data_IF_229075052208
#
_entry.id   IF_229075052208
#
_cell.length_a   1.000
_cell.length_b   1.000
_cell.length_c   1.000
_cell.angle_alpha   90.00
_cell.angle_beta   90.00
_cell.angle_gamma   90.00
#
_symmetry.space_group_name_H-M   'P 1'
#
loop_
_entity.id
_entity.type
_entity.pdbx_description
1 polymer ?
#
# COMPACT_ATOMS: atom_id res chain seq x y z
N UNK A 1 -0.56 2.95 -5.51
CA UNK A 1 -1.64 2.81 -4.76
C UNK A 1 -2.52 3.74 -6.00
N UNK A 2 -1.77 5.18 -5.90
CA UNK A 2 -2.56 6.60 -7.02
C UNK A 2 -3.00 5.17 -8.07
N UNK A 3 -1.86 5.01 -8.91
CA UNK A 3 -1.93 4.44 -10.43
C UNK A 3 -3.02 3.29 -10.53
N UNK A 4 -3.24 2.69 -9.48
CA UNK A 4 -4.76 1.66 -9.38
C UNK A 4 -5.88 2.40 -9.54
N UNK A 5 -5.94 2.84 -8.21
CA UNK A 5 -7.26 4.09 -8.36
C UNK A 5 -7.62 4.61 -9.77
N UNK A 6 -6.74 5.18 -10.23
CA UNK A 6 -6.55 6.02 -11.76
C UNK A 6 -7.27 5.06 -12.56
N UNK A 7 -6.54 3.88 -12.82
CA UNK A 7 -7.40 3.21 -13.88
C UNK A 7 -8.37 2.66 -13.59
N UNK A 8 -8.81 2.16 -12.25
CA UNK A 8 -10.17 1.39 -12.09
C UNK A 8 -11.06 2.55 -11.36
N UNK A 9 -10.75 3.71 -11.34
CA UNK A 9 -11.46 4.87 -12.08
C UNK A 9 -11.67 6.34 -12.22
N UNK A 10 -11.57 5.68 -13.95
CA UNK A 10 -11.19 6.25 -14.84
C UNK A 10 -12.11 7.48 -15.12
N UNK A 11 -13.47 7.81 -15.07
CA UNK A 11 -14.21 8.93 -14.79
C UNK A 11 -13.41 9.71 -13.52
N UNK A 12 -12.88 9.65 -12.70
CA UNK A 12 -12.38 10.42 -11.11
C UNK A 12 -13.72 9.55 -9.86
N UNK A 13 -13.58 10.46 -8.91
CA UNK A 13 -14.64 10.16 -7.70
C UNK A 13 -13.89 11.10 -6.90
N UNK A 14 -14.33 10.58 -5.70
CA UNK A 14 -13.88 11.13 -3.76
C UNK A 14 -13.07 10.24 -3.81
N UNK A 15 -12.17 10.34 -3.06
CA UNK A 15 -11.12 9.83 -2.28
C UNK A 15 -10.87 10.48 -0.61
N UNK A 16 -10.63 8.68 -0.15
CA UNK A 16 -10.71 9.32 1.19
C UNK A 16 -9.16 8.82 1.74
N UNK A 17 -8.05 9.64 2.68
CA UNK A 17 -7.04 8.89 2.92
C UNK A 17 -7.36 8.68 4.54
N UNK A 18 -6.71 7.66 4.51
CA UNK A 18 -6.49 6.98 6.19
C UNK A 18 -5.11 6.38 6.41
N UNK A 19 -4.26 7.52 6.81
CA UNK A 19 -2.45 7.15 6.68
C UNK A 19 -2.44 6.72 7.79
N UNK A 20 -1.02 6.09 8.11
CA UNK A 20 0.13 5.89 9.50
C UNK A 20 0.48 7.10 10.42
N UNK A 21 0.86 7.07 11.12
CA UNK A 21 1.41 8.01 11.93
C UNK A 21 2.21 9.22 11.20
N UNK A 22 1.36 10.41 11.63
CA UNK A 22 1.60 11.76 10.86
C UNK A 22 3.47 12.00 10.91
N UNK A 23 3.93 11.45 12.00
CA UNK A 23 5.36 11.91 12.65
C UNK A 23 6.34 10.98 12.08
N UNK A 24 5.87 9.97 11.31
CA UNK A 24 6.16 9.30 10.31
C UNK A 24 6.98 9.59 8.59
N UNK A 25 8.00 9.66 8.70
CA UNK A 25 8.59 10.28 7.32
C UNK A 25 8.41 9.51 6.07
N UNK A 26 8.24 8.25 6.50
CA UNK A 26 7.32 7.00 5.61
C UNK A 26 6.27 7.74 4.74
N UNK A 27 5.43 8.12 5.81
CA UNK A 27 4.11 8.72 5.92
C UNK A 27 3.60 9.96 4.83
N UNK A 28 4.73 10.95 4.91
CA UNK A 28 4.94 11.83 3.86
C UNK A 28 5.30 11.49 3.01
N UNK A 29 6.16 10.74 2.80
CA UNK A 29 6.97 10.51 1.20
C UNK A 29 5.86 9.73 0.66
N UNK A 30 4.84 8.71 0.92
CA UNK A 30 3.58 7.85 0.43
C UNK A 30 2.86 8.99 0.53
N UNK A 31 2.23 10.04 0.84
CA UNK A 31 1.61 10.97 0.51
C UNK A 31 1.74 11.95 -0.71
N UNK A 32 3.02 12.12 -0.15
CA UNK A 32 3.71 13.22 -1.92
C UNK A 32 3.48 12.61 -3.14
N UNK A 33 4.09 11.19 -3.24
CA UNK A 33 3.86 10.18 -3.97
C UNK A 33 2.81 10.07 -4.58
N UNK A 34 1.46 9.56 -3.48
CA UNK A 34 0.27 9.26 -4.35
C UNK A 34 -0.71 11.03 -4.20
N UNK A 35 0.03 11.90 -4.22
CA UNK A 35 -0.79 13.14 -4.40
C UNK A 35 -0.64 13.65 -5.96
N UNK A 36 1.19 13.19 -6.50
CA UNK A 36 1.59 13.82 -7.38
C UNK A 36 1.40 12.56 -8.66
N UNK A 37 0.85 11.35 -8.18
CA UNK A 37 -0.07 10.57 -9.02
C UNK A 37 -1.26 10.84 -9.41
N UNK A 38 -1.86 11.68 -8.39
CA UNK A 38 -3.13 12.01 -8.37
C UNK A 38 -3.52 13.38 -9.77
N UNK A 39 -2.25 14.48 -9.61
CA UNK A 39 -2.26 15.18 -10.57
C UNK A 39 -2.81 14.59 -11.67
N UNK A 40 -3.46 15.77 -12.35
CA UNK A 40 -4.51 16.06 -13.30
C UNK A 40 -5.82 15.18 -13.75
N UNK A 41 -5.73 13.77 -12.94
CA UNK A 41 -6.89 13.15 -12.74
C UNK A 41 -7.71 13.69 -12.22
N UNK A 42 -9.30 13.13 -12.39
CA UNK A 42 -11.17 13.82 -11.93
C UNK A 42 -10.97 13.03 -10.48
N UNK A 43 -9.74 12.32 -9.55
CA UNK A 43 -9.86 12.15 -8.30
C UNK A 43 -9.40 13.09 -7.13
N UNK A 44 -10.72 13.39 -6.34
CA UNK A 44 -10.47 14.42 -5.26
C UNK A 44 -10.35 13.61 -4.13
N UNK A 45 -9.27 14.03 -3.31
CA UNK A 45 -9.01 13.82 -1.82
C UNK A 45 -10.20 14.72 -1.18
N UNK A 46 -11.12 14.14 -0.60
CA UNK A 46 -12.21 15.07 0.32
C UNK A 46 -12.08 14.28 1.74
N UNK A 47 -11.29 14.05 2.42
CA UNK A 47 -11.34 13.43 3.46
C UNK A 47 -9.74 13.46 3.71
N UNK A 48 -8.98 13.63 4.76
CA UNK A 48 -7.87 12.77 5.36
C UNK A 48 -7.68 12.63 7.05
N UNK A 49 -6.89 11.67 7.30
CA UNK A 49 -6.79 11.32 8.56
C UNK A 49 -5.59 10.36 9.16
N UNK A 50 -5.12 10.69 9.89
CA UNK A 50 -3.92 9.74 10.67
C UNK A 50 -4.08 8.82 11.64
N UNK A 51 -4.16 7.56 11.72
CA UNK A 51 -3.45 6.61 12.40
C UNK A 51 -3.09 6.67 13.18
N UNK A 52 -2.57 7.42 14.77
CA UNK A 52 -1.65 7.57 15.70
C UNK A 52 -1.06 6.62 16.30
N UNK A 53 0.69 6.32 15.78
CA UNK A 53 1.76 5.79 16.41
C UNK A 53 0.83 4.25 15.72
N UNK A 54 0.73 4.22 14.25
CA UNK A 54 0.19 3.06 13.10
C UNK A 54 -1.24 2.56 13.93
N UNK A 55 -1.73 2.94 15.19
CA UNK A 55 -2.92 1.82 15.62
C UNK A 55 -4.11 1.80 14.55
N UNK A 56 -4.15 0.89 13.68
CA UNK A 56 -5.48 0.68 12.63
C UNK A 56 -6.61 0.64 13.08
N UNK A 57 -7.08 0.48 14.72
CA UNK A 57 -8.20 0.61 15.04
C UNK A 57 -8.61 2.07 15.00
N UNK A 58 -7.91 2.56 15.04
CA UNK A 58 -8.66 4.51 14.83
C UNK A 58 -9.46 4.51 13.48
N UNK A 59 -8.55 3.98 12.43
CA UNK A 59 -9.36 3.79 11.00
C UNK A 59 -10.80 3.59 11.10
N UNK A 60 -11.68 2.99 12.36
CA UNK A 60 -13.06 2.64 12.49
C UNK A 60 -13.56 4.01 12.24
N UNK A 61 -13.72 4.72 13.50
CA UNK A 61 -13.84 6.06 14.06
C UNK A 61 -13.64 6.62 12.71
N UNK A 62 -12.79 7.23 12.14
CA UNK A 62 -12.56 8.13 10.85
C UNK A 62 -12.91 7.84 9.76
N UNK A 63 -13.11 6.35 9.66
CA UNK A 63 -14.09 5.87 8.42
C UNK A 63 -15.47 5.70 8.45
N UNK A 64 -16.47 5.76 9.62
CA UNK A 64 -17.57 6.05 9.72
C UNK A 64 -17.85 7.55 9.85
N UNK A 65 -16.78 8.81 10.72
CA UNK A 65 -17.18 10.32 10.00
C UNK A 65 -17.41 10.46 8.85
N UNK A 66 -16.34 9.72 8.17
CA UNK A 66 -15.90 10.00 7.05
C UNK A 66 -17.49 9.63 5.54
N UNK A 67 -17.98 8.99 6.09
CA UNK A 67 -18.97 8.11 5.35
C UNK A 67 -19.83 8.81 5.11
N UNK A 68 -20.39 9.46 6.51
CA UNK A 68 -21.51 10.12 6.63
C UNK A 68 -21.59 11.71 5.64
N UNK A 69 -20.09 12.34 6.00
CA UNK A 69 -20.22 13.47 5.05
C UNK A 69 -19.95 13.06 3.54
N UNK A 70 -19.62 11.77 3.63
CA UNK A 70 -19.35 11.23 1.63
C UNK A 70 -19.54 10.01 1.28
N UNK A 71 -20.39 10.11 1.44
CA UNK A 71 -21.22 8.49 1.02
C UNK A 71 -21.41 7.95 -0.19
N UNK A 72 -20.66 8.95 -1.10
CA UNK A 72 -20.24 8.49 -2.77
C UNK A 72 -19.21 8.14 -2.90
N UNK A 73 -18.32 7.85 -1.76
CA UNK A 73 -16.71 7.61 -1.90
C UNK A 73 -16.43 6.12 -2.75
N UNK A 74 -15.31 6.85 -4.04
CA UNK A 74 -15.20 6.00 -4.71
C UNK A 74 -14.00 5.16 -4.29
N UNK A 75 -13.25 5.38 -3.80
CA UNK A 75 -11.55 4.58 -3.68
C UNK A 75 -11.02 5.49 -2.02
N UNK A 76 -10.45 4.65 -1.17
CA UNK A 76 -9.92 4.53 0.02
C UNK A 76 -8.62 4.24 -0.10
N UNK A 77 -7.56 5.37 0.31
CA UNK A 77 -5.77 4.95 0.95
C UNK A 77 -5.35 4.76 1.91
N UNK A 78 -4.95 3.74 2.70
CA UNK A 78 -4.87 3.14 3.21
C UNK A 78 -3.62 3.30 3.81
N UNK A 79 -2.79 3.58 4.57
CA UNK A 79 -1.50 3.84 5.10
C UNK A 79 -0.27 2.64 4.56
N UNK A 80 -1.18 1.50 5.33
CA UNK A 80 -0.40 0.43 4.91
C UNK A 80 -2.03 -1.18 5.16
N UNK A 81 -1.48 -2.41 5.20
CA UNK A 81 -2.91 -3.56 5.16
C UNK A 81 -3.87 -3.72 6.34
N UNK A 82 -3.07 -3.42 7.53
CA UNK A 82 -3.51 -3.23 9.07
C UNK A 82 -4.67 -2.24 8.83
N UNK A 83 -4.56 -0.87 8.64
CA UNK A 83 -5.45 0.08 8.00
C UNK A 83 -6.24 -0.70 7.37
N UNK A 84 -5.85 -1.25 5.98
CA UNK A 84 -6.92 -1.60 5.06
C UNK A 84 -8.02 -2.72 5.85
N UNK A 85 -7.45 -3.56 6.53
CA UNK A 85 -8.11 -4.21 7.36
C UNK A 85 -9.70 -3.99 8.09
N UNK A 86 -9.07 -2.41 8.67
CA UNK A 86 -10.35 -2.22 9.16
C UNK A 86 -11.64 -1.61 8.34
N UNK A 87 -10.60 -0.66 7.21
CA UNK A 87 -11.46 0.40 6.43
C UNK A 87 -12.38 -0.63 5.80
N UNK A 88 -11.93 -2.08 5.09
CA UNK A 88 -12.82 -3.49 4.72
C UNK A 88 -13.61 -4.04 5.47
N UNK A 89 -13.40 -3.94 6.86
CA UNK A 89 -14.21 -4.07 7.92
C UNK A 89 -15.67 -3.35 8.04
N UNK A 90 -15.55 -2.14 8.17
CA UNK A 90 -16.35 -0.88 7.94
C UNK A 90 -17.03 -0.63 6.79
N UNK A 91 -16.23 -0.86 5.52
CA UNK A 91 -17.34 -1.22 4.14
C UNK A 91 -18.27 -2.30 4.59
N UNK A 92 -17.87 -3.52 5.25
CA UNK A 92 -18.13 -4.21 5.23
C UNK A 92 -19.73 -3.75 5.52
N UNK A 93 -19.99 -3.26 6.60
CA UNK A 93 -20.94 -3.21 7.77
C UNK A 93 -21.73 -2.69 7.37
N UNK A 94 -21.14 -1.24 6.20
CA UNK A 94 -22.19 -0.30 5.17
C UNK A 94 -22.35 -0.95 4.05
N UNK A 95 -22.21 -2.20 3.44
CA UNK A 95 -22.40 -2.78 2.32
C UNK A 95 -21.95 -2.47 1.05
N UNK A 96 -20.48 -1.63 1.38
CA UNK A 96 -19.74 -1.04 0.72
C UNK A 96 -18.13 -2.24 0.31
N UNK A 97 -18.10 -2.77 0.85
CA UNK A 97 -16.88 -3.71 0.72
C UNK A 97 -17.15 -4.48 -0.84
N UNK A 98 -16.02 -4.44 -1.36
CA UNK A 98 -15.78 -5.11 -3.21
C UNK A 98 -16.25 -3.96 -4.07
N UNK A 99 -17.20 -2.93 -3.53
CA UNK A 99 -17.74 -1.08 -4.36
C UNK A 99 -17.09 -0.07 -4.07
N UNK A 100 -15.90 0.13 -2.98
CA UNK A 100 -15.10 1.24 -2.80
C UNK A 100 -14.02 0.48 -2.77
N UNK A 101 -13.24 1.43 -3.78
CA UNK A 101 -11.90 0.72 -4.38
C UNK A 101 -10.82 0.63 -2.81
N UNK A 102 -10.17 -0.08 -2.28
CA UNK A 102 -8.98 -0.05 -1.33
C UNK A 102 -7.91 -0.69 -2.02
N UNK A 103 -7.17 0.46 -1.56
CA UNK A 103 -5.11 0.57 -1.83
C UNK A 103 -4.53 0.68 -0.30
N UNK A 104 -3.82 -0.25 -0.27
CA UNK A 104 -2.69 -0.61 0.76
C UNK A 104 -1.14 -0.87 0.53
N UNK A 105 -0.55 -1.17 1.49
CA UNK A 105 0.92 -1.41 1.29
C UNK A 105 0.82 -2.67 1.98
N UNK A 106 2.30 -3.46 2.13
CA UNK A 106 3.14 -4.17 2.83
C UNK A 106 3.23 -5.70 2.44
N UNK A 107 2.10 -6.30 1.42
CA UNK A 107 1.62 -7.51 1.18
C UNK A 107 1.39 -9.04 2.33
N UNK A 108 0.65 -8.04 3.48
CA UNK A 108 0.33 -9.07 4.29
C UNK A 108 -0.77 -9.97 3.73
N UNK A 109 -0.54 -11.12 4.50
CA UNK A 109 -1.04 -12.42 3.91
C UNK A 109 -2.95 -11.94 3.73
N UNK A 110 -3.17 -11.49 5.07
CA UNK A 110 -4.71 -11.08 5.19
C UNK A 110 -4.98 -9.96 4.34
N UNK A 111 -4.48 -9.33 3.90
CA UNK A 111 -4.23 -8.37 2.62
C UNK A 111 -4.47 -9.39 1.15
N UNK A 112 -3.49 -9.58 0.70
CA UNK A 112 -3.66 -10.71 -0.19
C UNK A 112 -5.00 -11.86 -0.33
N UNK A 113 -5.18 -12.46 0.70
CA UNK A 113 -6.98 -12.72 0.61
C UNK A 113 -7.98 -12.05 0.45
N UNK A 114 -7.77 -10.94 0.96
CA UNK A 114 -9.12 -9.47 0.47
C UNK A 114 -8.77 -9.17 -0.83
N UNK A 115 -7.55 -9.21 -1.99
CA UNK A 115 -7.46 -8.97 -3.01
C UNK A 115 -8.32 -10.20 -3.80
N UNK A 116 -7.79 -11.51 -3.53
CA UNK A 116 -8.23 -12.45 -4.13
C UNK A 116 -10.08 -12.46 -3.92
N UNK A 117 -10.43 -12.22 -2.73
CA UNK A 117 -11.90 -12.25 -2.71
C UNK A 117 -12.57 -10.98 -3.04
N UNK A 118 -11.71 -10.03 -3.66
CA UNK A 118 -12.19 -8.32 -4.36
C UNK A 118 -13.04 -7.42 -3.27
N UNK A 119 -12.38 -7.86 -2.22
CA UNK A 119 -12.51 -6.42 -1.03
C UNK A 119 -11.53 -5.72 -0.90
N UNK A 120 -10.09 -5.60 -1.10
CA UNK A 120 -9.70 -5.18 -1.64
C UNK A 120 -8.71 -5.10 -2.64
N UNK A 121 -8.52 -3.56 -3.43
CA UNK A 121 -8.26 -3.22 -4.74
C UNK A 121 -6.49 -4.19 -4.84
N UNK A 122 -5.53 -3.44 -3.80
CA UNK A 122 -4.17 -3.74 -4.08
C UNK A 122 -3.79 -3.55 -2.82
N UNK A 123 -2.70 -3.91 -2.43
CA UNK A 123 -1.49 -4.09 -2.17
C UNK A 123 -0.32 -3.14 -2.97
N UNK A 124 0.84 -2.06 -2.23
CA UNK A 124 1.88 -1.96 -2.61
C UNK A 124 2.94 -2.67 -1.89
N UNK A 125 3.72 -4.07 -2.33
CA UNK A 125 4.38 -5.13 -1.59
C UNK A 125 6.06 -4.34 -2.04
N UNK A 126 6.60 -4.90 -0.46
CA UNK A 126 7.97 -4.24 -0.26
C UNK A 126 8.29 -5.62 0.33
N UNK A 127 8.80 -6.35 -0.63
CA UNK A 127 9.82 -7.64 -0.36
C UNK A 127 11.21 -7.06 0.41
N UNK A 128 10.91 -7.73 1.78
CA UNK A 128 11.48 -7.56 3.29
C UNK A 128 12.59 -8.63 2.87
N UNK A 129 12.55 -9.97 2.37
CA UNK A 129 13.07 -10.33 1.50
C UNK A 129 14.74 -10.15 1.14
N UNK A 130 14.20 -9.11 -0.17
CA UNK A 130 15.24 -8.70 -1.01
C UNK A 130 15.71 -7.46 -0.11
N UNK A 131 15.07 -6.66 0.77
CA UNK A 131 15.61 -5.65 1.37
C UNK A 131 16.82 -6.07 2.08
N UNK A 132 16.32 -7.42 3.02
CA UNK A 132 17.28 -7.89 3.58
C UNK A 132 18.57 -7.98 2.88
N UNK A 133 18.46 -9.21 1.89
CA UNK A 133 19.64 -9.47 1.15
C UNK A 133 20.45 -8.38 0.69
N UNK A 134 19.77 -7.55 0.12
CA UNK A 134 20.36 -6.03 -0.47
C UNK A 134 21.49 -6.15 0.51
N UNK A 135 20.58 -5.56 1.89
CA UNK A 135 21.49 -4.52 2.59
C UNK A 135 22.62 -5.22 3.57
N UNK A 136 22.31 -6.70 4.17
CA UNK A 136 23.87 -7.64 4.04
C UNK A 136 24.55 -7.58 2.78
N UNK A 137 24.47 -7.62 1.46
CA UNK A 137 25.52 -7.99 0.66
C UNK A 137 26.29 -6.52 0.43
N UNK A 138 25.58 -5.32 1.08
CA UNK A 138 26.48 -3.72 1.18
C UNK A 138 26.86 -3.54 2.15
N UNK A 139 26.36 -4.14 3.40
CA UNK A 139 27.03 -3.93 4.67
C UNK A 139 28.56 -5.03 4.36
N UNK A 140 28.64 -5.92 3.82
CA UNK A 140 29.91 -6.95 3.52
C UNK A 140 30.82 -6.65 2.90
N UNK A 141 30.12 -5.19 1.50
CA UNK A 141 31.13 -5.26 0.80
C UNK A 141 31.58 -4.04 1.32
N UNK A 142 30.98 -3.38 2.55
CA UNK A 142 31.79 -2.12 2.54
C UNK A 142 32.67 -2.68 4.13
N UNK A 143 32.38 -3.65 4.48
CA UNK A 143 33.58 -4.12 5.54
C UNK A 143 34.48 -4.50 4.73
N UNK A 144 35.10 -4.86 3.61
CA UNK A 144 35.50 -5.24 2.54
C UNK A 144 36.58 -3.96 1.82
N UNK A 145 35.67 -2.82 1.89
CA UNK A 145 36.33 -1.63 1.41
C UNK A 145 35.99 -1.70 -0.08
N UNK A 146 35.27 -2.55 -0.66
CA UNK A 146 34.65 -2.61 -1.58
C UNK A 146 33.72 -1.79 -1.81
N UNK A 147 33.84 -1.23 -4.06
CA UNK A 147 32.71 -0.60 -4.46
C UNK A 147 31.52 -0.84 -4.22
N UNK A 148 30.42 -0.17 -3.85
CA UNK A 148 29.28 -0.96 -3.91
C UNK A 148 28.77 -0.45 -5.61
N UNK A 149 28.26 -1.88 -5.97
CA UNK A 149 27.61 -1.46 -7.30
C UNK A 149 25.87 -1.34 -6.88
N UNK A 150 25.21 -0.91 -7.87
CA UNK A 150 23.73 -0.79 -8.01
C UNK A 150 22.90 0.49 -7.42
N UNK A 151 24.29 1.25 -7.05
CA UNK A 151 23.97 2.74 -6.80
C UNK A 151 23.07 3.62 -7.23
N UNK A 152 21.93 3.95 -7.64
CA UNK A 152 20.86 4.33 -8.64
C UNK A 152 21.02 5.60 -8.48
N UNK A 153 21.16 6.27 -7.10
CA UNK A 153 20.51 7.50 -6.71
C UNK A 153 21.52 8.21 -5.79
N UNK A 154 20.94 9.40 -4.94
CA UNK A 154 21.02 9.73 -3.90
C UNK A 154 20.05 10.53 -2.79
N UNK A 155 20.22 10.34 -1.45
CA UNK A 155 19.05 10.97 -1.05
C UNK A 155 20.17 12.09 0.13
N UNK A 156 19.17 13.03 0.25
CA UNK A 156 19.93 13.78 1.27
C UNK A 156 19.34 14.00 2.47
N UNK A 157 20.17 13.39 3.37
CA UNK A 157 19.83 13.71 4.54
C UNK A 157 19.75 14.39 5.86
N UNK A 158 19.60 15.62 4.96
CA UNK A 158 20.20 17.49 5.61
C UNK A 158 21.95 17.55 6.32
N UNK A 159 22.83 16.15 5.92
CA UNK A 159 24.19 16.33 6.15
C UNK A 159 24.84 16.22 5.15
N UNK A 160 24.01 15.95 3.81
CA UNK A 160 24.91 15.98 2.38
C UNK A 160 23.87 15.20 1.77
N UNK A 161 24.30 14.41 0.38
CA UNK A 161 23.97 13.47 -0.42
C UNK A 161 24.81 12.50 -0.13
N UNK A 162 23.69 11.03 0.31
CA UNK A 162 24.24 9.46 0.79
C UNK A 162 24.08 9.24 -0.52
N UNK A 163 24.91 8.18 -0.90
CA UNK A 163 24.66 7.26 -1.80
C UNK A 163 23.32 5.85 -1.43
N UNK A 164 22.33 5.94 -2.90
CA UNK A 164 20.91 5.37 -2.22
C UNK A 164 20.55 4.50 -3.20
N UNK A 165 20.19 3.09 -2.82
CA UNK A 165 19.45 1.65 -3.69
C UNK A 165 18.40 1.74 -3.08
N UNK A 166 17.60 2.60 -4.66
CA UNK A 166 16.44 2.44 -4.38
C UNK A 166 15.52 0.69 -5.09
N UNK A 167 14.91 0.17 -4.09
CA UNK A 167 14.09 -0.69 -4.41
C UNK A 167 13.07 -0.48 -4.45
N UNK A 168 12.33 -0.89 -5.82
CA UNK A 168 10.98 -0.55 -6.40
C UNK A 168 10.11 -1.72 -5.43
N UNK A 169 8.62 -1.03 -5.00
CA UNK A 169 7.50 -2.00 -4.18
C UNK A 169 6.69 -2.36 -5.75
N UNK A 170 6.46 -3.34 -5.82
CA UNK A 170 5.46 -4.00 -6.56
C UNK A 170 4.30 -4.11 -6.11
N UNK A 171 3.31 -3.65 -7.15
CA UNK A 171 1.54 -3.18 -7.16
C UNK A 171 1.18 -4.84 -7.36
N UNK A 172 0.46 -5.35 -6.04
CA UNK A 172 -0.16 -6.35 -5.95
C UNK A 172 -1.64 -6.49 -6.39
N UNK A 173 -2.11 -7.06 -7.11
CA UNK A 173 -3.40 -7.20 -7.43
C UNK A 173 -3.71 -8.62 -7.40
N UNK A 174 -5.12 -8.71 -7.54
CA UNK A 174 -5.65 -10.51 -8.25
C UNK A 174 -5.16 -10.78 -9.57
N UNK A 175 -4.81 -10.08 -10.21
CA UNK A 175 -3.82 -10.58 -11.57
C UNK A 175 -2.53 -10.98 -11.65
N UNK A 176 -2.06 -10.21 -10.59
CA UNK A 176 -0.63 -10.75 -10.60
C UNK A 176 -0.17 -11.53 -8.98
N UNK A 177 -1.64 -11.83 -8.32
CA UNK A 177 -1.00 -12.30 -7.16
C UNK A 177 -0.41 -13.50 -7.44
N UNK A 178 -0.66 -14.55 -7.96
CA UNK A 178 0.51 -15.71 -8.62
C UNK A 178 2.01 -15.50 -8.34
N UNK A 179 1.98 -14.63 -9.67
CA UNK A 179 3.80 -14.42 -10.05
C UNK A 179 4.23 -13.84 -8.74
N UNK A 180 3.68 -12.82 -7.89
CA UNK A 180 4.17 -11.98 -7.07
C UNK A 180 4.37 -12.43 -5.74
N UNK A 181 3.25 -13.20 -5.43
CA UNK A 181 3.44 -13.28 -3.99
C UNK A 181 3.26 -15.16 -4.15
N UNK A 182 3.08 -16.00 -4.75
CA UNK A 182 2.77 -17.43 -4.92
C UNK A 182 4.43 -17.82 -5.44
N UNK A 183 4.63 -17.57 -6.61
CA UNK A 183 5.80 -18.20 -7.22
C UNK A 183 7.06 -17.65 -6.70
N UNK A 184 6.55 -16.16 -6.25
CA UNK A 184 7.65 -15.10 -5.54
C UNK A 184 8.21 -16.05 -4.08
N UNK A 185 7.19 -17.09 -3.64
CA UNK A 185 7.43 -17.67 -2.02
C UNK A 185 7.22 -16.51 -1.08
N UNK A 186 6.52 -15.75 -0.71
CA UNK A 186 6.27 -14.89 -0.03
C UNK A 186 4.91 -15.56 0.41
N UNK A 187 3.79 -16.02 0.18
CA UNK A 187 2.88 -16.48 0.85
C UNK A 187 2.61 -18.07 0.07
N UNK A 188 1.65 -19.13 0.60
CA UNK A 188 1.55 -20.36 0.17
C UNK A 188 0.03 -20.28 -0.52
N UNK A 189 -0.25 -20.48 -1.63
CA UNK A 189 -1.67 -21.02 -1.96
C UNK A 189 -2.39 -21.44 -1.39
N UNK A 190 -2.58 -21.87 -0.65
CA UNK A 190 -3.53 -22.41 0.07
C UNK A 190 -3.50 -21.69 0.99
N UNK A 191 -2.81 -20.62 1.87
CA UNK A 191 -3.20 -19.35 2.83
C UNK A 191 -3.82 -18.55 1.90
N UNK A 192 -3.68 -18.12 1.01
CA UNK A 192 -3.58 -16.57 0.30
C UNK A 192 -5.33 -16.89 -0.67
N UNK A 193 -5.86 -18.24 -0.65
CA UNK A 193 -6.93 -18.78 -1.82
C UNK A 193 -7.54 -19.82 -1.12
N UNK A 194 -7.39 -18.93 0.82
CA UNK A 194 -8.09 -19.92 2.05
C UNK A 194 -9.44 -19.68 1.80
N UNK A 195 -9.70 -18.73 1.17
CA UNK A 195 -11.48 -18.50 1.36
C UNK A 195 -12.14 -18.84 -0.22
N UNK A 196 -11.50 -18.87 -1.30
CA UNK A 196 -11.95 -18.62 -2.59
C UNK A 196 -11.31 -19.49 -3.49
N UNK A 197 -11.73 -19.91 -4.42
CA UNK A 197 -11.06 -20.97 -5.15
C UNK A 197 -10.36 -19.96 -6.20
N UNK A 198 -9.04 -20.90 -6.46
CA UNK A 198 -8.07 -19.96 -7.14
C UNK A 198 -8.65 -20.65 -8.69
N UNK A 199 -9.02 -19.29 -9.66
CA UNK A 199 -9.33 -19.37 -11.28
C UNK A 199 -7.90 -19.92 -11.47
N UNK A 200 -8.30 -21.41 -12.91
CA UNK A 200 -7.11 -21.43 -13.41
C UNK A 200 -6.77 -20.96 -14.25
#
# INVERSE_FOLDING_TARGET
MGKELKRDLPDGGQIIMIQGAEEDNNVKLVYQGFMEELEGSNLEVVYEAHCKGWRAELAVDYLDEALEKYPDVSGIMCGNDDIAAQVVRVLAEHRLAGKVQVVGQDGDLAACQRIVEGTQTMTAFKSVELLAKVAARYAVSMAKGEKLSRINSSINDGSGDIPFCMLQPISVTSRNMDEIIIDGGYHSVEDVYLNVPRED
#
